data_IF_161397487870
#
_entry.id   IF_161397487870
#
_cell.length_a   1.000
_cell.length_b   1.000
_cell.length_c   1.000
_cell.angle_alpha   90.00
_cell.angle_beta   90.00
_cell.angle_gamma   90.00
#
_symmetry.space_group_name_H-M   'P 1'
#
loop_
_entity.id
_entity.type
_entity.pdbx_description
1 polymer ?
#
# COMPACT_ATOMS: atom_id res chain seq x y z
N UNK A 1 -17.69 -3.39 7.31
CA UNK A 1 -17.01 -2.93 6.36
C UNK A 1 -15.49 -3.27 5.63
N UNK A 2 -15.87 -2.86 4.59
CA UNK A 2 -14.16 -3.52 3.78
C UNK A 2 -12.76 -2.64 3.98
N UNK A 3 -11.75 -2.51 4.62
CA UNK A 3 -10.75 -1.20 4.05
C UNK A 3 -9.79 -1.52 4.01
N UNK A 4 -8.96 -1.16 2.82
CA UNK A 4 -7.12 -1.41 2.52
C UNK A 4 -6.87 -0.32 3.33
N UNK A 5 -5.54 -0.65 3.80
CA UNK A 5 -4.63 -0.52 4.68
C UNK A 5 -3.30 -0.43 3.49
N UNK A 6 -2.81 0.68 3.35
CA UNK A 6 -1.34 1.02 2.33
C UNK A 6 -0.30 2.00 3.18
N UNK A 7 0.79 1.42 2.96
CA UNK A 7 1.91 1.35 3.58
C UNK A 7 2.96 0.94 3.53
N UNK A 8 4.13 1.39 3.55
CA UNK A 8 5.68 0.63 3.42
C UNK A 8 6.94 1.56 3.51
N UNK A 9 7.83 1.30 3.65
CA UNK A 9 9.15 1.68 3.67
C UNK A 9 9.71 1.26 5.41
N UNK A 10 8.75 1.73 6.03
CA UNK A 10 9.33 1.75 7.44
C UNK A 10 8.36 1.27 8.43
N UNK A 11 8.77 0.80 9.87
CA UNK A 11 7.65 0.50 10.60
C UNK A 11 7.00 1.83 11.21
N UNK A 12 7.50 2.61 11.12
CA UNK A 12 6.88 4.29 11.37
C UNK A 12 5.52 4.74 10.56
N UNK A 13 5.04 3.69 9.11
CA UNK A 13 4.12 4.02 8.49
C UNK A 13 3.20 2.22 8.90
N UNK A 14 3.61 1.54 9.00
CA UNK A 14 3.40 0.38 9.34
C UNK A 14 2.50 0.22 10.61
N UNK A 15 3.16 0.60 11.73
CA UNK A 15 2.55 0.39 13.08
C UNK A 15 1.45 1.05 13.09
N UNK A 16 1.36 2.63 12.64
CA UNK A 16 -0.14 3.25 13.06
C UNK A 16 -1.25 2.97 12.57
N UNK A 17 -1.04 1.55 11.04
CA UNK A 17 -1.69 1.15 10.20
C UNK A 17 -2.26 -0.04 11.24
N UNK A 18 -1.26 -0.76 11.66
CA UNK A 18 -2.02 -1.97 12.72
C UNK A 18 -2.53 -1.67 13.83
N UNK A 19 -2.58 -0.81 14.29
CA UNK A 19 -3.05 0.08 15.69
C UNK A 19 -4.62 0.73 15.03
N UNK A 20 -4.86 1.12 13.99
CA UNK A 20 -5.55 1.61 12.95
C UNK A 20 -6.73 0.17 12.75
N UNK A 21 -6.15 -0.52 11.94
CA UNK A 21 -7.12 -2.18 11.55
C UNK A 21 -7.32 -3.26 13.28
N UNK A 22 -6.53 -3.09 14.17
CA UNK A 22 -7.23 -4.05 15.47
C UNK A 22 -8.34 -2.69 16.11
N UNK A 23 -7.87 -1.54 16.03
CA UNK A 23 -9.14 -0.80 16.80
C UNK A 23 -10.79 -0.98 15.90
N UNK A 24 -10.48 -1.26 14.98
CA UNK A 24 -11.74 -1.38 13.66
C UNK A 24 -12.20 -2.93 13.81
N UNK A 25 -11.56 -3.61 14.13
CA UNK A 25 -12.25 -5.13 14.41
C UNK A 25 -12.52 -5.34 15.72
N UNK A 26 -11.56 -4.44 16.64
CA UNK A 26 -12.30 -4.80 17.59
C UNK A 26 -13.76 -3.93 17.84
N UNK A 27 -14.00 -3.04 17.45
CA UNK A 27 -15.71 -2.69 17.24
C UNK A 27 -16.20 -2.98 16.36
N UNK A 28 -16.07 -3.70 15.13
CA UNK A 28 -16.66 -4.09 14.05
C UNK A 28 -15.72 -5.54 13.76
N UNK A 29 -15.85 -7.13 14.74
CA UNK A 29 -15.36 -7.97 14.64
C UNK A 29 -15.70 -8.89 12.58
N UNK A 30 -16.87 -8.16 12.29
CA UNK A 30 -16.91 -8.65 10.51
C UNK A 30 -15.92 -7.57 9.55
N UNK A 31 -14.96 -6.07 10.07
CA UNK A 31 -14.79 -5.51 9.45
C UNK A 31 -13.83 -6.77 8.29
N UNK A 32 -13.56 -6.36 7.07
CA UNK A 32 -12.71 -7.15 6.42
C UNK A 32 -11.16 -6.25 5.97
N UNK A 33 -10.45 -6.87 6.34
CA UNK A 33 -8.83 -6.07 6.15
C UNK A 33 -7.83 -6.63 5.79
N UNK A 34 -7.32 -5.85 4.33
CA UNK A 34 -6.13 -6.17 3.54
C UNK A 34 -4.90 -5.22 3.58
N UNK A 35 -4.33 -5.29 3.57
CA UNK A 35 -3.03 -5.20 3.44
C UNK A 35 -2.32 -4.85 2.31
N UNK A 36 -2.12 -3.80 1.59
CA UNK A 36 -1.36 -3.52 0.72
C UNK A 36 -0.06 -2.96 0.80
N UNK A 37 1.17 -2.92 0.26
CA UNK A 37 2.58 -2.83 0.23
C UNK A 37 3.56 -3.31 -0.80
N UNK A 38 5.01 -2.97 -0.46
CA UNK A 38 5.95 -4.15 -1.54
C UNK A 38 5.79 -5.48 -1.05
N UNK A 39 6.30 -5.96 -2.17
CA UNK A 39 6.81 -7.54 -2.18
C UNK A 39 7.48 -7.98 -1.05
N UNK A 40 8.65 -7.20 -1.03
CA UNK A 40 10.22 -7.69 -0.35
C UNK A 40 10.20 -6.24 0.78
N UNK A 41 8.91 -5.46 1.77
CA UNK A 41 9.17 -4.63 2.41
C UNK A 41 8.90 -5.34 3.67
N UNK A 42 9.80 -4.46 4.73
CA UNK A 42 9.58 -5.16 5.75
C UNK A 42 8.15 -5.06 6.46
N UNK A 43 6.87 -4.36 6.15
CA UNK A 43 5.74 -4.15 5.71
C UNK A 43 4.61 -5.57 6.33
N UNK A 44 5.42 -6.10 4.68
CA UNK A 44 4.85 -8.14 4.62
C UNK A 44 4.71 -8.78 6.17
N UNK A 45 6.09 -8.58 6.67
CA UNK A 45 6.43 -9.57 7.44
C UNK A 45 5.71 -9.02 9.10
N UNK A 46 5.47 -7.65 8.95
CA UNK A 46 4.94 -6.95 10.18
C UNK A 46 3.80 -7.46 10.30
N UNK A 47 2.86 -7.43 8.65
CA UNK A 47 1.59 -7.50 8.47
C UNK A 47 1.08 -9.01 8.67
N UNK A 48 2.49 -10.09 8.19
CA UNK A 48 1.41 -11.37 8.83
C UNK A 48 1.92 -11.68 10.49
N UNK A 49 2.52 -11.09 10.84
CA UNK A 49 2.18 -11.55 12.37
C UNK A 49 1.59 -11.06 13.41
N UNK A 50 0.56 -10.03 12.56
CA UNK A 50 -0.59 -9.27 12.91
C UNK A 50 -1.86 -10.06 13.00
N UNK A 51 -1.59 -11.06 11.93
CA UNK A 51 -2.50 -12.29 11.33
C UNK A 51 -3.84 -11.15 10.53
N UNK A 52 -2.76 -10.37 9.59
CA UNK A 52 -3.86 -9.73 8.42
C UNK A 52 -3.53 -10.26 7.20
N UNK A 53 -4.40 -10.21 5.93
CA UNK A 53 -3.95 -10.94 4.63
C UNK A 53 -3.23 -9.47 4.10
N UNK A 54 -2.26 -9.72 2.84
CA UNK A 54 -1.45 -8.91 2.19
C UNK A 54 -1.09 -9.36 0.80
N UNK A 55 -1.24 -8.00 0.30
CA UNK A 55 -0.87 -7.68 -1.47
C UNK A 55 0.06 -7.12 -1.80
N UNK A 56 0.62 -7.40 -2.76
CA UNK A 56 2.04 -6.87 -3.01
C UNK A 56 1.67 -5.89 -4.12
N UNK A 57 2.71 -5.08 -4.21
CA UNK A 57 2.29 -3.79 -5.51
C UNK A 57 3.42 -3.48 -5.41
N UNK A 58 4.25 -3.59 -6.71
CA UNK A 58 5.67 -3.43 -6.88
C UNK A 58 6.30 -1.79 -7.14
N UNK A 59 6.57 -1.33 -6.48
CA UNK A 59 6.91 0.31 -6.79
C UNK A 59 8.24 0.50 -6.46
N UNK A 60 9.02 1.62 -6.37
CA UNK A 60 10.57 1.91 -5.88
C UNK A 60 10.41 3.56 -5.68
N UNK A 61 11.55 4.00 -4.96
CA UNK A 61 11.78 5.35 -4.99
C UNK A 61 12.77 5.82 -5.79
N UNK A 62 12.62 7.22 -5.81
CA UNK A 62 13.40 7.88 -7.27
C UNK A 62 14.54 8.34 -6.29
N UNK A 63 15.69 8.45 -7.13
CA UNK A 63 17.25 8.83 -5.92
C UNK A 63 17.37 10.60 -6.49
N UNK A 64 17.45 11.00 -5.71
CA UNK A 64 18.25 12.60 -5.91
C UNK A 64 19.54 12.80 -6.34
N UNK A 65 19.84 12.32 -7.64
CA UNK A 65 21.18 12.43 -7.92
C UNK A 65 21.17 11.91 -9.85
N UNK A 66 22.11 12.91 -10.10
CA UNK A 66 22.13 13.12 -11.35
C UNK A 66 22.99 11.88 -11.89
N UNK A 67 23.95 11.14 -11.14
CA UNK A 67 24.66 9.75 -11.57
C UNK A 67 23.87 8.96 -12.24
N UNK A 68 24.79 8.04 -13.12
CA UNK A 68 24.35 7.21 -14.19
C UNK A 68 23.72 5.93 -13.40
N UNK A 69 23.98 5.50 -12.18
CA UNK A 69 23.48 4.80 -11.56
C UNK A 69 22.33 5.04 -11.09
N UNK A 70 21.89 6.35 -10.23
CA UNK A 70 20.63 7.09 -10.15
C UNK A 70 19.83 7.29 -11.02
N UNK A 71 20.32 7.31 -12.24
CA UNK A 71 19.62 7.53 -13.53
C UNK A 71 18.87 6.41 -13.79
N UNK A 72 19.83 5.55 -14.12
CA UNK A 72 19.22 4.11 -14.00
C UNK A 72 18.06 3.50 -13.15
N UNK A 73 18.33 3.61 -11.83
CA UNK A 73 17.53 3.05 -10.56
C UNK A 73 16.11 3.90 -10.55
N UNK A 74 16.08 5.46 -11.10
CA UNK A 74 14.77 5.69 -11.51
C UNK A 74 13.76 5.67 -12.81
N UNK A 75 15.01 5.18 -14.10
CA UNK A 75 13.98 5.05 -14.84
C UNK A 75 13.33 3.53 -14.66
N UNK A 76 14.07 2.71 -13.75
CA UNK A 76 13.71 1.75 -13.41
C UNK A 76 12.08 1.91 -12.47
N UNK A 77 12.34 2.35 -11.52
CA UNK A 77 11.28 3.12 -10.64
C UNK A 77 10.27 3.82 -11.26
N UNK A 78 10.22 4.39 -12.71
CA UNK A 78 9.35 5.09 -13.11
C UNK A 78 8.38 3.96 -14.07
N UNK A 79 8.75 2.71 -14.46
CA UNK A 79 8.61 1.52 -14.80
C UNK A 79 7.83 1.07 -14.18
N UNK A 80 8.07 0.44 -13.15
CA UNK A 80 7.86 -0.12 -11.53
C UNK A 80 6.09 1.12 -11.55
N UNK A 81 6.53 2.12 -10.99
CA UNK A 81 5.04 2.92 -11.12
C UNK A 81 4.47 2.98 -12.13
N UNK A 82 5.09 2.96 -13.23
CA UNK A 82 3.72 3.30 -14.63
C UNK A 82 3.05 1.53 -14.45
N UNK A 83 3.40 0.37 -14.21
CA UNK A 83 3.03 -0.84 -13.83
C UNK A 83 2.27 -1.06 -12.41
N UNK A 84 2.22 -0.28 -11.31
CA UNK A 84 1.19 0.00 -10.63
C UNK A 84 0.22 0.01 -10.17
N UNK A 85 -0.34 0.90 -11.22
CA UNK A 85 -1.37 1.54 -11.43
C UNK A 85 -2.29 0.44 -12.04
N UNK A 86 -2.45 -0.23 -12.61
CA UNK A 86 -2.99 -1.27 -13.25
C UNK A 86 -3.28 -2.32 -12.32
N UNK A 87 -2.32 -2.57 -11.44
CA UNK A 87 -2.03 -3.66 -9.81
C UNK A 87 -2.89 -3.15 -9.08
N UNK A 88 -2.68 -1.86 -8.75
CA UNK A 88 -3.43 -1.57 -7.59
C UNK A 88 -5.06 -1.53 -7.90
N UNK A 89 -5.44 -0.77 -9.42
CA UNK A 89 -7.26 -1.07 -9.54
C UNK A 89 -7.12 -2.60 -10.03
N UNK A 90 -6.55 -3.49 -10.08
CA UNK A 90 -7.13 -4.75 -10.05
C UNK A 90 -7.16 -5.64 -8.84
N UNK A 91 -6.48 -5.09 -8.09
CA UNK A 91 -7.18 -5.15 -6.21
C UNK A 91 -8.14 -4.83 -5.68
N UNK A 92 -8.04 -3.13 -6.25
CA UNK A 92 -9.40 -2.48 -5.74
C UNK A 92 -10.84 -2.94 -6.44
N UNK A 93 -10.70 -3.43 -7.77
CA UNK A 93 -11.80 -4.23 -8.20
C UNK A 93 -12.01 -5.76 -7.65
N UNK A 94 -11.34 -6.48 -6.86
CA UNK A 94 -10.99 -7.86 -6.63
C UNK A 94 -11.80 -7.37 -5.20
N UNK A 95 -11.00 -6.69 -4.30
CA UNK A 95 -11.15 -6.63 -3.18
C UNK A 95 -12.31 -5.68 -2.38
N UNK A 96 -12.51 -4.43 -3.64
CA UNK A 96 -13.83 -3.90 -3.69
C UNK A 96 -13.73 -3.27 -2.16
N UNK A 97 -12.87 -2.27 -1.79
CA UNK A 97 -13.14 -1.83 -0.05
C UNK A 97 -14.13 -0.79 -0.75
N UNK A 98 -14.58 -0.50 1.07
CA UNK A 98 -15.61 1.08 1.74
C UNK A 98 -14.28 2.17 1.16
N UNK A 99 -13.31 1.86 2.12
CA UNK A 99 -12.10 2.62 2.44
C UNK A 99 -10.83 2.66 2.40
N UNK A 100 -9.93 3.11 1.49
CA UNK A 100 -8.73 2.81 1.40
C UNK A 100 -7.94 4.20 2.21
N UNK A 101 -6.99 3.22 3.29
CA UNK A 101 -6.36 3.96 4.18
C UNK A 101 -4.97 4.10 3.70
N UNK A 102 -4.44 5.04 3.62
CA UNK A 102 -2.41 5.37 3.64
C UNK A 102 -2.03 6.19 4.66
N UNK A 103 -1.43 5.44 5.42
CA UNK A 103 -0.45 5.58 6.34
C UNK A 103 0.87 6.33 6.14
N UNK A 104 1.48 6.26 4.55
CA UNK A 104 2.65 6.96 4.42
C UNK A 104 3.80 5.63 3.58
N UNK A 105 4.22 6.38 2.93
CA UNK A 105 5.60 5.67 2.31
C UNK A 105 5.20 5.73 0.67
N UNK A 106 6.47 5.83 -0.16
CA UNK A 106 6.09 5.45 -1.36
C UNK A 106 5.09 4.40 -2.01
N UNK A 107 4.89 3.20 -1.19
CA UNK A 107 4.23 2.11 -1.48
C UNK A 107 2.88 2.49 -1.37
N UNK A 108 2.39 3.24 -0.76
CA UNK A 108 1.16 3.71 -0.35
C UNK A 108 0.58 4.11 -1.78
N UNK A 109 1.12 5.23 -2.34
CA UNK A 109 0.55 5.89 -3.72
C UNK A 109 -0.22 5.69 -4.44
N UNK A 110 0.14 4.67 -4.95
CA UNK A 110 -0.42 3.67 -6.07
C UNK A 110 -1.80 3.41 -5.78
N UNK A 111 -2.07 2.97 -4.34
CA UNK A 111 -3.66 2.44 -3.74
C UNK A 111 -4.29 4.05 -3.97
N UNK A 112 -3.73 4.70 -3.04
CA UNK A 112 -4.55 5.93 -2.52
C UNK A 112 -4.81 6.36 -4.63
N UNK A 113 -4.08 6.47 -5.42
CA UNK A 113 -3.84 7.18 -6.86
C UNK A 113 -5.04 6.38 -7.14
N UNK A 114 -5.32 4.97 -7.07
CA UNK A 114 -6.42 4.40 -7.99
C UNK A 114 -7.74 4.61 -7.36
N UNK A 115 -7.63 4.44 -6.02
CA UNK A 115 -9.29 4.49 -5.39
C UNK A 115 -9.79 5.91 -5.46
N UNK A 116 -8.80 7.30 -5.72
CA UNK A 116 -9.20 8.46 -6.23
C UNK A 116 -9.76 8.24 -7.48
N UNK A 117 -8.95 7.79 -8.64
CA UNK A 117 -9.65 7.70 -9.65
C UNK A 117 -10.60 6.61 -10.36
N UNK A 118 -10.91 5.71 -9.31
CA UNK A 118 -12.29 4.69 -9.16
C UNK A 118 -13.18 5.47 -8.32
N UNK A 119 -13.31 6.40 -7.76
CA UNK A 119 -14.19 6.91 -6.96
C UNK A 119 -14.46 6.79 -5.59
N UNK A 120 -13.55 5.40 -4.90
CA UNK A 120 -13.51 5.35 -3.79
C UNK A 120 -13.47 6.50 -2.86
N UNK A 121 -13.98 5.71 -1.25
CA UNK A 121 -13.29 6.92 -0.17
C UNK A 121 -12.00 6.74 0.09
N UNK A 122 -11.36 7.76 0.06
CA UNK A 122 -9.86 7.20 0.60
C UNK A 122 -8.98 8.51 2.04
N UNK A 123 -8.10 8.12 2.25
CA UNK A 123 -7.62 9.29 3.39
C UNK A 123 -6.11 8.46 3.73
#
# INVERSE_FOLDING_TARGET
MRVIFTCGGTAGHVNPALALAGLMRQRDPQTAVLFVGTPDGMERELVAKAGYDYAAVEVDSFRRSMRPEAMRHNLHAAGALARSGPAAKAILREFRPDLVVGTGGYASFPMVKAAVQIGRAHV
#
